data_IF_985092980454
#
_entry.id   IF_985092980454
#
_cell.length_a   1.000
_cell.length_b   1.000
_cell.length_c   1.000
_cell.angle_alpha   90.00
_cell.angle_beta   90.00
_cell.angle_gamma   90.00
#
_symmetry.space_group_name_H-M   'P 1'
#
loop_
_entity.id
_entity.type
_entity.pdbx_description
1 polymer ?
#
# COMPACT_ATOMS: atom_id res chain seq x y z
N UNK A 1 0.20 50.08 46.84
CA UNK A 1 0.38 49.75 45.55
C UNK A 1 0.39 48.50 45.50
N UNK A 2 0.33 47.74 46.03
CA UNK A 2 1.27 46.12 45.41
C UNK A 2 -0.27 45.07 45.13
N UNK A 3 -1.27 45.23 45.37
CA UNK A 3 -2.70 43.93 45.29
C UNK A 3 -3.07 44.47 44.16
N UNK A 4 -2.92 45.35 43.17
CA UNK A 4 -3.31 45.14 41.90
C UNK A 4 -2.70 44.05 40.63
N UNK A 5 -0.99 43.88 40.84
CA UNK A 5 -0.07 43.53 40.34
C UNK A 5 -0.33 41.60 40.11
N UNK A 6 -0.82 40.90 41.72
CA UNK A 6 -1.30 39.81 41.60
C UNK A 6 -2.58 39.09 40.83
N UNK A 7 -3.19 39.83 41.07
CA UNK A 7 -4.69 39.58 40.07
C UNK A 7 -4.50 39.32 38.72
N UNK A 8 -3.63 40.27 38.24
CA UNK A 8 -3.50 40.09 36.95
C UNK A 8 -2.47 39.01 36.16
N UNK A 9 -1.64 38.54 37.28
CA UNK A 9 -0.56 37.56 36.90
C UNK A 9 -1.18 36.28 37.36
N UNK A 10 -2.27 36.17 38.09
CA UNK A 10 -3.59 35.00 38.24
C UNK A 10 -4.02 34.85 37.01
N UNK A 11 -4.37 35.60 35.86
CA UNK A 11 -5.15 35.62 34.76
C UNK A 11 -4.51 35.37 34.06
N UNK A 12 -3.46 36.09 33.32
CA UNK A 12 -2.81 36.07 32.14
C UNK A 12 -2.18 34.19 32.84
N UNK A 13 -2.04 33.58 33.77
CA UNK A 13 -1.54 32.51 34.04
C UNK A 13 -2.86 31.13 34.04
N UNK A 14 -4.09 31.71 33.82
CA UNK A 14 -5.52 31.09 33.57
C UNK A 14 -5.47 30.87 31.75
N UNK A 15 -5.62 31.93 31.61
CA UNK A 15 -5.48 32.00 30.33
C UNK A 15 -4.72 30.69 29.09
N UNK A 16 -3.08 30.87 30.02
CA UNK A 16 -2.50 30.05 28.75
C UNK A 16 -2.78 28.57 29.36
N UNK A 17 -3.34 28.31 30.89
CA UNK A 17 -3.53 27.33 31.00
C UNK A 17 -5.14 26.55 30.49
N UNK A 18 -5.88 27.60 30.33
CA UNK A 18 -7.29 27.54 29.28
C UNK A 18 -6.81 27.14 27.80
N UNK A 19 -5.87 27.90 27.20
CA UNK A 19 -5.37 27.90 26.01
C UNK A 19 -4.83 26.35 26.05
N UNK A 20 -4.04 25.89 26.61
CA UNK A 20 -3.15 24.91 26.54
C UNK A 20 -4.51 23.35 26.56
N UNK A 21 -5.21 23.85 27.39
CA UNK A 21 -6.43 22.57 27.45
C UNK A 21 -7.04 22.56 26.58
N UNK A 22 -7.65 23.77 25.60
CA UNK A 22 -8.10 24.04 24.56
C UNK A 22 -7.32 22.87 23.48
N UNK A 23 -6.20 23.75 23.22
CA UNK A 23 -4.99 23.18 22.30
C UNK A 23 -5.49 21.41 22.60
N UNK A 24 -5.07 21.29 23.92
CA UNK A 24 -5.31 19.58 24.49
C UNK A 24 -6.09 18.36 23.92
N UNK A 25 -7.56 19.82 23.98
CA UNK A 25 -8.75 18.90 23.68
C UNK A 25 -8.89 19.20 21.96
N UNK A 26 -8.44 19.72 21.07
CA UNK A 26 -8.39 19.66 19.58
C UNK A 26 -7.57 18.73 19.16
N UNK A 27 -6.68 18.44 19.59
CA UNK A 27 -5.39 17.15 19.33
C UNK A 27 -6.44 16.07 19.41
N UNK A 28 -6.90 15.95 20.71
CA UNK A 28 -7.47 14.44 20.97
C UNK A 28 -8.83 14.28 19.95
N UNK A 29 -9.52 15.37 19.93
CA UNK A 29 -10.66 15.40 18.96
C UNK A 29 -10.17 15.04 17.05
N UNK A 30 -9.24 15.92 17.09
CA UNK A 30 -8.53 15.31 15.20
C UNK A 30 -8.01 14.36 15.69
N UNK A 31 -7.42 13.48 16.48
CA UNK A 31 -6.99 12.14 16.49
C UNK A 31 -8.50 10.91 16.18
N UNK A 32 -8.87 11.35 17.35
CA UNK A 32 -10.56 10.73 17.45
C UNK A 32 -11.02 10.49 15.68
N UNK A 33 -11.08 11.96 15.11
CA UNK A 33 -11.79 12.10 13.63
C UNK A 33 -10.87 10.99 12.73
N UNK A 34 -9.39 11.34 12.60
CA UNK A 34 -8.77 10.58 12.16
C UNK A 34 -8.76 9.21 12.19
N UNK A 35 -8.43 8.42 13.46
CA UNK A 35 -8.92 7.24 13.99
C UNK A 35 -10.34 6.60 13.53
N UNK A 36 -11.16 7.52 13.21
CA UNK A 36 -12.76 7.50 13.06
C UNK A 36 -12.62 7.32 11.21
N UNK A 37 -11.96 7.67 10.73
CA UNK A 37 -11.36 7.73 9.34
C UNK A 37 -10.71 7.13 9.09
N UNK A 38 -9.64 6.71 9.64
CA UNK A 38 -8.71 5.31 8.96
C UNK A 38 -9.37 3.92 9.38
N UNK A 39 -10.57 4.30 10.68
CA UNK A 39 -11.26 2.84 10.15
C UNK A 39 -12.22 2.54 9.07
N UNK A 40 -12.81 3.34 9.02
CA UNK A 40 -13.76 3.48 7.69
C UNK A 40 -12.48 3.31 6.39
N UNK A 41 -12.20 3.71 6.34
CA UNK A 41 -11.24 4.14 5.07
C UNK A 41 -10.37 2.54 5.31
N UNK A 42 -9.87 1.80 5.71
CA UNK A 42 -9.52 0.19 6.26
C UNK A 42 -10.08 -0.66 6.12
N UNK A 43 -11.80 -0.56 6.78
CA UNK A 43 -12.16 -1.21 6.43
C UNK A 43 -13.01 -1.85 4.73
N UNK A 44 -13.28 -0.59 4.13
CA UNK A 44 -13.64 -0.53 2.85
C UNK A 44 -12.31 -1.24 2.11
N UNK A 45 -11.10 -0.56 2.29
CA UNK A 45 -9.71 -1.42 1.87
C UNK A 45 -10.15 -2.93 1.84
N UNK A 46 -10.04 -3.49 2.82
CA UNK A 46 -10.03 -4.65 3.71
C UNK A 46 -11.39 -5.73 2.98
N UNK A 47 -12.77 -5.11 2.82
CA UNK A 47 -13.23 -5.47 1.85
C UNK A 47 -13.27 -5.80 0.47
N UNK A 48 -12.77 -4.72 0.07
CA UNK A 48 -12.20 -4.55 -1.42
C UNK A 48 -11.54 -5.76 -1.65
N UNK A 49 -10.13 -5.53 -0.83
CA UNK A 49 -8.90 -6.59 -1.28
C UNK A 49 -9.51 -7.98 -0.54
N UNK A 50 -10.62 -7.94 0.04
CA UNK A 50 -11.21 -9.42 0.33
C UNK A 50 -12.01 -10.20 -0.46
N UNK A 51 -12.59 -8.92 -1.11
CA UNK A 51 -13.67 -9.65 -2.74
C UNK A 51 -12.68 -9.82 -3.99
N UNK A 52 -11.34 -9.74 -4.05
CA UNK A 52 -10.96 -9.29 -5.30
C UNK A 52 -9.61 -10.18 -4.92
N UNK A 53 -9.42 -10.87 -3.40
CA UNK A 53 -9.01 -12.17 -3.46
C UNK A 53 -9.92 -13.16 -3.43
N UNK A 54 -11.51 -13.59 -3.30
CA UNK A 54 -12.54 -14.06 -3.28
C UNK A 54 -12.29 -14.56 -4.65
N UNK A 55 -12.81 -13.33 -5.74
CA UNK A 55 -12.69 -13.23 -7.32
C UNK A 55 -11.61 -13.34 -7.72
N UNK A 56 -10.39 -13.92 -6.74
CA UNK A 56 -9.12 -14.84 -7.92
C UNK A 56 -9.14 -15.67 -7.53
N UNK A 57 -9.38 -15.96 -6.37
CA UNK A 57 -9.61 -17.97 -6.16
C UNK A 57 -10.67 -18.26 -6.62
N UNK A 58 -12.03 -17.60 -6.96
CA UNK A 58 -12.44 -18.24 -7.66
C UNK A 58 -12.46 -18.22 -9.07
N UNK A 59 -11.75 -16.87 -9.68
CA UNK A 59 -11.32 -17.25 -11.42
C UNK A 59 -10.64 -18.11 -11.78
N UNK A 60 -9.88 -18.60 -10.30
CA UNK A 60 -8.36 -19.73 -10.17
C UNK A 60 -8.88 -21.00 -10.89
N UNK A 61 -10.09 -20.81 -9.97
CA UNK A 61 -10.88 -22.70 -9.63
C UNK A 61 -11.80 -22.77 -10.88
N UNK A 62 -11.99 -21.57 -11.63
CA UNK A 62 -13.33 -21.88 -12.75
C UNK A 62 -12.04 -22.36 -13.42
N UNK A 63 -11.26 -21.56 -13.86
CA UNK A 63 -9.83 -21.35 -15.01
C UNK A 63 -9.67 -22.95 -14.85
N UNK A 64 -9.11 -23.65 -14.03
CA UNK A 64 -8.64 -24.97 -13.89
C UNK A 64 -9.74 -25.77 -14.16
N UNK A 65 -11.16 -26.23 -14.16
CA UNK A 65 -11.90 -26.81 -14.86
C UNK A 65 -12.50 -26.55 -15.76
N UNK A 66 -12.18 -25.06 -16.65
CA UNK A 66 -11.98 -25.11 -17.74
C UNK A 66 -11.15 -26.20 -18.55
N UNK A 67 -9.13 -25.55 -17.76
CA UNK A 67 -8.36 -26.87 -18.38
C UNK A 67 -8.99 -28.01 -18.19
N UNK A 68 -9.61 -28.77 -17.17
CA UNK A 68 -9.64 -29.78 -17.21
C UNK A 68 -10.59 -30.40 -18.26
N UNK A 69 -11.87 -29.60 -18.46
CA UNK A 69 -12.66 -29.44 -19.22
C UNK A 69 -11.82 -29.75 -21.12
N UNK A 70 -10.88 -29.04 -21.49
CA UNK A 70 -10.36 -29.51 -22.88
C UNK A 70 -9.70 -30.38 -22.20
N UNK A 71 -8.92 -30.74 -21.60
CA UNK A 71 -8.09 -31.88 -21.35
C UNK A 71 -9.62 -33.64 -21.61
N UNK A 72 -10.31 -33.37 -21.06
CA UNK A 72 -11.05 -34.66 -21.20
C UNK A 72 -12.15 -34.29 -22.16
N UNK A 73 -12.26 -33.38 -23.36
CA UNK A 73 -12.90 -33.37 -24.24
C UNK A 73 -11.72 -33.77 -25.42
N UNK A 74 -10.54 -33.59 -25.17
CA UNK A 74 -9.63 -33.96 -26.42
C UNK A 74 -9.31 -35.29 -25.95
N UNK A 75 -9.04 -35.96 -24.04
CA UNK A 75 -9.47 -37.77 -24.09
C UNK A 75 -10.39 -38.51 -25.11
N UNK A 76 -11.42 -37.61 -25.57
CA UNK A 76 -12.35 -38.00 -26.22
C UNK A 76 -11.58 -39.34 -27.33
N UNK A 77 -10.60 -38.80 -27.93
CA UNK A 77 -9.84 -38.81 -28.81
C UNK A 77 -8.85 -39.24 -29.46
N UNK A 78 -8.03 -38.97 -27.87
CA UNK A 78 -6.66 -39.44 -27.59
C UNK A 78 -6.94 -40.40 -26.57
N UNK A 79 -6.03 -40.73 -25.78
CA UNK A 79 -5.29 -41.12 -24.51
C UNK A 79 -5.12 -40.08 -23.37
N UNK A 80 -5.74 -40.08 -22.23
CA UNK A 80 -5.94 -39.34 -21.38
C UNK A 80 -4.49 -38.35 -20.76
N UNK A 81 -3.27 -39.15 -20.64
CA UNK A 81 -2.09 -39.12 -20.82
C UNK A 81 -1.54 -38.09 -21.38
N UNK A 82 -1.85 -38.24 -23.15
CA UNK A 82 -1.39 -37.36 -24.07
C UNK A 82 -2.13 -36.31 -24.30
N UNK A 83 -3.20 -36.24 -23.82
CA UNK A 83 -4.30 -34.69 -23.31
C UNK A 83 -3.75 -33.85 -23.03
N UNK A 84 -3.58 -34.32 -21.69
CA UNK A 84 -2.63 -33.41 -20.36
C UNK A 84 -1.40 -33.02 -20.83
N UNK A 85 -0.84 -33.67 -21.58
CA UNK A 85 0.50 -32.99 -22.18
C UNK A 85 0.65 -32.51 -22.71
N UNK A 86 0.05 -32.17 -23.75
CA UNK A 86 -0.47 -31.42 -25.00
C UNK A 86 -1.23 -29.76 -24.34
N UNK A 87 -2.19 -29.93 -23.63
CA UNK A 87 -2.88 -28.76 -22.92
C UNK A 87 -1.82 -28.04 -21.78
N UNK A 88 -0.98 -28.76 -21.07
CA UNK A 88 -0.06 -28.35 -19.83
C UNK A 88 0.91 -27.89 -20.82
N UNK A 89 1.46 -28.46 -22.15
CA UNK A 89 2.66 -27.71 -22.98
C UNK A 89 2.00 -26.33 -23.38
N UNK A 90 0.76 -26.65 -24.05
CA UNK A 90 0.57 -25.23 -24.52
C UNK A 90 0.15 -23.73 -23.14
N UNK A 91 -0.42 -24.24 -21.88
CA UNK A 91 -0.28 -23.56 -21.01
C UNK A 91 1.19 -22.90 -20.43
N UNK A 92 1.93 -23.98 -20.53
CA UNK A 92 3.01 -23.29 -20.25
C UNK A 92 4.14 -22.54 -21.02
N UNK A 93 3.60 -22.50 -22.57
CA UNK A 93 4.36 -21.56 -23.61
C UNK A 93 3.49 -20.06 -23.29
N UNK A 94 1.90 -20.40 -23.27
CA UNK A 94 1.78 -19.18 -22.88
C UNK A 94 1.66 -18.49 -21.31
N UNK A 95 2.27 -19.37 -20.22
CA UNK A 95 2.66 -18.22 -19.24
C UNK A 95 3.91 -18.01 -19.24
N UNK A 96 4.75 -18.76 -20.36
CA UNK A 96 6.03 -18.24 -20.25
C UNK A 96 6.26 -17.10 -21.32
N UNK A 97 5.39 -16.83 -21.79
CA UNK A 97 5.56 -15.33 -22.79
C UNK A 97 4.25 -14.47 -21.63
N UNK A 98 3.27 -14.23 -21.27
CA UNK A 98 3.07 -13.85 -20.17
C UNK A 98 4.30 -13.40 -19.12
N UNK A 99 5.00 -14.30 -18.58
CA UNK A 99 6.04 -13.57 -17.69
C UNK A 99 6.82 -12.91 -18.82
N UNK A 100 7.54 -13.05 -19.50
CA UNK A 100 8.34 -12.03 -20.00
C UNK A 100 7.55 -10.99 -20.78
N UNK A 101 6.12 -10.46 -20.68
CA UNK A 101 5.43 -9.47 -20.73
C UNK A 101 5.52 -8.74 -19.48
N UNK A 102 5.48 -9.53 -18.29
CA UNK A 102 5.26 -8.52 -17.04
C UNK A 102 6.63 -8.11 -16.71
N UNK A 103 7.63 -9.51 -16.88
CA UNK A 103 8.72 -8.40 -16.61
C UNK A 103 9.15 -7.11 -17.57
N UNK A 104 9.13 -7.56 -18.38
CA UNK A 104 8.91 -6.11 -19.21
C UNK A 104 8.07 -4.85 -19.14
N UNK A 105 6.87 -4.96 -18.49
CA UNK A 105 6.18 -3.89 -18.01
C UNK A 105 6.34 -3.73 -16.66
N UNK A 106 7.23 -4.23 -15.81
CA UNK A 106 7.26 -4.06 -14.34
C UNK A 106 8.37 -3.47 -14.82
N UNK A 107 9.81 -3.29 -15.54
CA UNK A 107 10.82 -2.64 -15.95
C UNK A 107 10.15 -1.58 -16.19
N UNK A 108 9.38 -1.19 -17.16
CA UNK A 108 9.11 0.58 -17.27
C UNK A 108 8.13 0.76 -16.27
N UNK A 109 7.62 -0.13 -15.35
CA UNK A 109 6.77 0.71 -14.56
C UNK A 109 7.20 1.39 -13.51
N UNK A 110 8.65 0.74 -12.70
CA UNK A 110 9.95 1.52 -11.77
C UNK A 110 10.70 2.17 -13.08
N UNK A 111 10.49 3.42 -12.38
CA UNK A 111 11.60 4.31 -13.00
C UNK A 111 12.97 3.74 -12.17
N UNK A 112 14.05 3.64 -13.26
CA UNK A 112 15.15 3.51 -12.72
C UNK A 112 15.24 4.52 -11.58
N UNK A 113 15.89 4.27 -10.30
CA UNK A 113 16.65 5.15 -9.43
C UNK A 113 16.27 6.54 -9.92
N UNK A 114 15.84 7.51 -9.88
CA UNK A 114 15.69 9.13 -10.09
C UNK A 114 16.92 9.28 -10.11
N UNK A 115 18.04 9.59 -10.56
CA UNK A 115 19.41 9.75 -10.42
C UNK A 115 19.44 10.95 -10.11
N UNK A 116 18.27 12.01 -9.86
CA UNK A 116 18.49 13.41 -9.55
C UNK A 116 18.39 13.51 -7.78
N UNK A 117 17.30 12.40 -7.87
CA UNK A 117 17.04 12.06 -6.14
C UNK A 117 18.18 11.42 -5.23
N UNK A 118 19.44 10.91 -5.76
CA UNK A 118 20.39 10.10 -5.25
C UNK A 118 21.33 11.46 -5.48
N UNK A 119 21.55 12.20 -6.38
CA UNK A 119 22.37 13.85 -6.49
C UNK A 119 22.12 15.21 -5.23
N UNK A 120 20.23 14.30 -5.13
CA UNK A 120 19.95 15.72 -3.66
C UNK A 120 20.54 15.05 -2.30
N UNK A 121 20.12 13.76 -1.78
CA UNK A 121 20.67 12.91 -1.03
C UNK A 121 22.48 13.22 -1.11
N UNK A 122 22.91 12.98 -1.58
CA UNK A 122 24.95 13.23 -1.99
C UNK A 122 24.59 14.43 -1.27
N UNK A 123 24.00 15.51 -1.97
CA UNK A 123 24.18 17.43 -1.65
C UNK A 123 23.73 17.54 -0.08
N UNK A 124 22.40 17.21 0.51
CA UNK A 124 22.20 17.04 2.00
C UNK A 124 23.11 16.45 2.90
N UNK A 125 23.61 14.50 2.20
CA UNK A 125 24.92 14.47 3.40
C UNK A 125 25.97 15.31 3.43
N UNK A 126 26.92 15.99 2.07
CA UNK A 126 27.78 16.59 2.40
C UNK A 126 27.17 18.50 3.30
N UNK A 127 26.29 18.55 3.05
CA UNK A 127 26.14 20.03 3.75
C UNK A 127 26.15 19.76 5.10
N UNK A 128 25.35 18.30 5.82
CA UNK A 128 25.42 17.61 7.42
C UNK A 128 26.71 17.66 7.60
N UNK A 129 27.26 17.07 7.10
CA UNK A 129 29.00 16.43 6.83
C UNK A 129 29.70 17.53 7.44
N UNK A 130 29.50 19.02 6.36
CA UNK A 130 30.65 20.40 6.56
C UNK A 130 29.25 21.14 7.68
N UNK A 131 28.54 21.17 8.40
CA UNK A 131 28.21 21.75 9.31
C UNK A 131 28.53 21.13 10.66
N UNK A 132 28.92 19.85 10.45
CA UNK A 132 29.03 19.50 12.03
C UNK A 132 30.80 19.58 11.90
N UNK A 133 31.68 19.82 10.98
CA UNK A 133 33.32 20.51 11.39
C UNK A 133 33.24 21.81 11.44
N UNK A 134 32.50 22.76 12.36
CA UNK A 134 32.74 23.97 12.63
C UNK A 134 32.44 23.88 14.24
#
# INVERSE_FOLDING_TARGET
MSDMSDTDNRTVAQLVTDMSDQVSRLIRDEMRLATEEMRSKGKRAGIGAGLAGAAGVTAFLGGATLVACVVLALALVLPAWASALIVGAALLAAASLMALVSRAQLKRATPPMPREAMSGLERDVETVKEGTRR
#
